data_IF_332531415905
#
_entry.id   IF_332531415905
#
_cell.length_a   1.000
_cell.length_b   1.000
_cell.length_c   1.000
_cell.angle_alpha   90.00
_cell.angle_beta   90.00
_cell.angle_gamma   90.00
#
_symmetry.space_group_name_H-M   'P 1'
#
loop_
_entity.id
_entity.type
_entity.pdbx_description
1 polymer ?
#
# COMPACT_ATOMS: atom_id res chain seq x y z
N UNK A 1 0.72 24.03 -8.33
CA UNK A 1 0.86 23.24 -8.52
C UNK A 1 2.40 23.25 -8.92
N UNK A 2 3.05 22.16 -8.80
CA UNK A 2 4.71 22.10 -8.95
C UNK A 2 5.15 20.85 -9.81
N UNK A 3 5.73 20.94 -10.43
CA UNK A 3 6.19 19.71 -10.85
C UNK A 3 7.94 19.81 -11.25
N UNK A 4 8.84 18.82 -10.73
CA UNK A 4 10.18 18.66 -11.13
C UNK A 4 10.85 17.29 -11.40
N UNK A 5 11.55 17.29 -12.25
CA UNK A 5 12.31 16.26 -13.19
C UNK A 5 11.61 15.65 -14.35
N UNK A 6 11.71 14.78 -15.37
CA UNK A 6 11.70 13.96 -16.90
C UNK A 6 10.04 13.98 -17.07
N UNK A 7 9.63 14.55 -17.44
CA UNK A 7 8.17 14.87 -17.92
C UNK A 7 7.26 14.33 -16.71
N UNK A 8 7.31 15.07 -15.49
CA UNK A 8 6.60 14.74 -14.64
C UNK A 8 5.34 16.08 -14.88
N UNK A 9 4.15 15.86 -14.71
CA UNK A 9 3.16 16.50 -14.44
C UNK A 9 2.48 16.94 -13.29
N UNK A 10 2.29 18.22 -12.63
CA UNK A 10 1.24 18.90 -11.87
C UNK A 10 -0.13 19.48 -12.03
N UNK A 11 -1.09 18.66 -12.45
CA UNK A 11 -1.93 19.78 -13.24
C UNK A 11 -3.36 19.84 -11.74
N UNK A 12 -3.69 18.76 -10.73
CA UNK A 12 -4.18 19.46 -9.89
C UNK A 12 -4.16 20.58 -9.18
N UNK A 13 -5.00 21.16 -8.02
CA UNK A 13 -4.94 22.31 -7.94
C UNK A 13 -3.77 21.97 -6.39
N UNK A 14 -2.98 22.63 -6.08
CA UNK A 14 -1.80 22.72 -5.29
C UNK A 14 -1.21 21.58 -4.91
N UNK A 15 -0.73 20.53 -6.03
CA UNK A 15 -0.37 19.85 -6.48
C UNK A 15 0.94 19.52 -6.63
N UNK A 16 1.67 18.26 -6.43
CA UNK A 16 3.16 18.32 -6.65
C UNK A 16 3.76 16.83 -7.37
N UNK A 17 4.77 16.92 -8.32
CA UNK A 17 4.87 15.62 -9.16
C UNK A 17 6.38 16.16 -8.90
N UNK A 18 7.29 15.00 -8.81
CA UNK A 18 8.93 14.81 -8.77
C UNK A 18 8.86 13.48 -9.36
N UNK A 19 10.06 13.38 -10.34
CA UNK A 19 10.52 12.19 -10.78
C UNK A 19 10.45 12.49 -12.21
N UNK A 20 10.74 10.86 -12.82
CA UNK A 20 10.72 10.11 -14.14
C UNK A 20 9.04 10.06 -14.59
N UNK A 21 8.06 10.67 -15.31
CA UNK A 21 6.80 10.69 -15.37
C UNK A 21 5.96 10.22 -14.15
N UNK A 22 6.37 11.44 -13.46
CA UNK A 22 5.46 11.53 -11.99
C UNK A 22 4.00 12.46 -12.63
N UNK A 23 3.03 11.95 -11.96
CA UNK A 23 1.62 12.62 -12.34
C UNK A 23 0.72 12.84 -11.22
N UNK A 24 0.70 13.96 -10.85
CA UNK A 24 -0.05 15.03 -9.99
C UNK A 24 -1.46 15.25 -10.36
N UNK A 25 -2.51 14.44 -10.47
CA UNK A 25 -3.76 14.61 -11.30
C UNK A 25 -4.87 15.57 -10.62
N UNK A 26 -4.47 15.43 -8.59
CA UNK A 26 -5.55 15.82 -8.34
C UNK A 26 -5.31 16.61 -7.39
N UNK A 27 -6.62 17.26 -6.92
CA UNK A 27 -5.85 18.43 -5.83
C UNK A 27 -5.73 17.75 -4.55
N UNK A 28 -4.46 19.03 -4.13
CA UNK A 28 -3.58 18.67 -3.10
C UNK A 28 -2.69 17.25 -2.99
N UNK A 29 -2.52 16.85 -3.83
CA UNK A 29 -2.58 15.27 -4.27
C UNK A 29 -0.56 15.47 -5.23
N UNK A 30 0.36 14.81 -4.46
CA UNK A 30 1.31 14.72 -4.29
C UNK A 30 2.40 13.35 -5.16
N UNK A 31 2.86 13.28 -6.04
CA UNK A 31 3.56 11.89 -7.09
C UNK A 31 4.63 12.07 -6.99
N UNK A 32 6.09 11.36 -6.27
CA UNK A 32 7.35 11.06 -5.97
C UNK A 32 7.92 10.25 -6.72
N UNK A 33 8.57 10.08 -7.66
CA UNK A 33 8.90 8.58 -8.39
C UNK A 33 8.74 8.11 -9.76
N UNK A 34 9.07 7.01 -10.06
CA UNK A 34 9.05 6.72 -11.66
C UNK A 34 7.94 6.01 -12.12
N UNK A 35 6.86 6.26 -13.17
CA UNK A 35 5.73 6.20 -13.49
C UNK A 35 4.82 6.32 -12.72
N UNK A 36 4.50 7.15 -11.62
CA UNK A 36 3.72 7.15 -10.33
C UNK A 36 2.70 8.00 -10.08
N UNK A 37 1.42 7.80 -10.27
CA UNK A 37 -0.02 8.68 -10.96
C UNK A 37 -0.46 9.21 -9.13
N UNK A 38 -0.53 9.92 -9.02
CA UNK A 38 -1.39 10.91 -7.95
C UNK A 38 -2.75 11.10 -8.31
N UNK A 39 -4.09 10.11 -8.65
CA UNK A 39 -5.21 10.94 -9.32
C UNK A 39 -6.05 10.86 -8.13
N UNK A 40 -5.96 10.56 -6.64
CA UNK A 40 -7.19 11.07 -5.62
C UNK A 40 -6.72 12.00 -4.77
N UNK A 41 -8.08 13.21 -4.19
CA UNK A 41 -7.53 13.96 -3.93
C UNK A 41 -6.99 14.27 -2.33
N UNK A 42 -5.74 15.02 -2.00
CA UNK A 42 -4.97 14.67 -0.95
C UNK A 42 -4.13 13.64 -0.74
N UNK A 43 -3.99 13.20 -2.32
CA UNK A 43 -3.06 11.22 -1.59
C UNK A 43 -2.10 12.20 -2.28
N UNK A 44 -1.03 10.85 -1.22
CA UNK A 44 0.63 11.08 -1.78
C UNK A 44 0.48 9.64 -2.36
N UNK A 45 1.27 9.57 -3.37
CA UNK A 45 1.97 8.25 -4.14
C UNK A 45 3.43 8.31 -4.24
N UNK A 46 4.18 6.86 -3.81
CA UNK A 46 5.99 7.15 -4.23
C UNK A 46 6.04 5.89 -4.51
N UNK A 47 7.52 5.84 -5.21
CA UNK A 47 7.86 4.73 -5.53
C UNK A 47 7.59 4.47 -6.82
N UNK A 48 7.30 3.23 -7.60
CA UNK A 48 7.28 3.13 -9.08
C UNK A 48 6.01 1.97 -9.49
N UNK A 49 5.57 2.82 -10.85
CA UNK A 49 4.04 2.01 -10.92
C UNK A 49 3.21 2.00 -10.02
N UNK A 50 2.54 2.62 -9.33
CA UNK A 50 1.90 2.20 -8.40
C UNK A 50 0.45 1.87 -8.89
N UNK A 51 -0.45 1.42 -8.55
CA UNK A 51 -1.72 1.02 -8.98
C UNK A 51 -2.83 2.18 -9.82
N UNK A 52 -3.64 1.91 -10.22
CA UNK A 52 -4.32 3.45 -10.98
C UNK A 52 -5.54 3.20 -10.55
N UNK A 53 -6.37 4.39 -10.43
CA UNK A 53 -7.86 4.66 -9.88
C UNK A 53 -7.98 3.89 -8.34
N UNK A 54 -7.45 4.13 -8.07
CA UNK A 54 -7.43 3.43 -6.28
C UNK A 54 -8.70 4.53 -5.73
N UNK A 55 -9.95 4.28 -5.99
CA UNK A 55 -10.81 5.31 -5.48
C UNK A 55 -10.69 5.97 -3.74
N UNK A 56 -10.66 6.66 -3.32
CA UNK A 56 -10.52 6.86 -1.35
C UNK A 56 -8.86 6.54 -1.00
N UNK A 57 -7.41 6.69 -1.78
CA UNK A 57 -7.23 6.36 -1.83
C UNK A 57 -5.94 7.67 -1.07
N UNK A 58 -5.46 7.61 0.09
CA UNK A 58 -4.78 8.65 0.56
C UNK A 58 -3.24 8.40 0.97
N UNK A 59 -2.38 7.21 1.06
CA UNK A 59 -0.84 6.74 0.84
C UNK A 59 -1.21 5.53 -0.33
N UNK A 60 -0.18 5.53 -0.76
CA UNK A 60 0.61 4.56 -1.51
C UNK A 60 2.12 4.60 -1.86
N UNK A 61 2.67 3.41 -1.54
CA UNK A 61 4.01 2.50 -1.84
C UNK A 61 4.12 1.75 -3.51
N UNK A 62 4.15 2.70 -4.84
CA UNK A 62 3.83 1.90 -5.91
C UNK A 62 5.12 1.05 -5.60
N UNK A 63 5.27 -0.55 -5.85
CA UNK A 63 5.96 -1.57 -6.83
C UNK A 63 6.54 -2.05 -7.71
N UNK A 64 5.42 -1.99 -8.34
CA UNK A 64 4.81 -2.47 -9.82
C UNK A 64 6.30 -2.58 -11.00
N UNK A 65 6.35 -3.11 -11.99
CA UNK A 65 8.08 -2.60 -12.41
C UNK A 65 7.39 -2.64 -14.04
N UNK A 66 6.12 -2.53 -14.21
CA UNK A 66 5.42 -2.11 -15.78
C UNK A 66 4.56 -0.80 -15.91
N UNK A 67 4.29 -1.17 -17.49
CA UNK A 67 3.01 -0.46 -17.25
C UNK A 67 1.77 -1.36 -17.24
N UNK A 68 2.13 -2.18 -17.51
CA UNK A 68 0.96 -3.78 -17.35
C UNK A 68 1.19 -4.54 -16.04
N UNK A 69 1.73 -3.81 -15.54
CA UNK A 69 2.22 -4.62 -14.08
C UNK A 69 2.73 -3.61 -13.11
N UNK A 70 1.17 -3.28 -12.61
CA UNK A 70 1.39 -2.12 -11.89
C UNK A 70 0.74 -2.50 -10.37
N UNK A 71 1.61 -2.40 -9.33
CA UNK A 71 1.30 -2.79 -7.65
C UNK A 71 1.85 -1.51 -7.09
N UNK A 72 0.93 -1.64 -5.49
CA UNK A 72 1.44 -1.61 -4.83
C UNK A 72 1.97 -2.06 -3.31
N UNK A 73 2.87 -1.80 -3.00
CA UNK A 73 3.25 -2.28 -1.18
C UNK A 73 2.86 -2.06 -0.66
N UNK A 74 2.13 -1.08 -0.62
CA UNK A 74 1.97 -0.51 0.98
C UNK A 74 0.38 0.65 0.63
N UNK A 75 -0.79 0.70 1.43
CA UNK A 75 -1.72 1.41 0.78
C UNK A 75 -2.47 1.94 2.16
N UNK A 76 -2.74 2.92 2.03
CA UNK A 76 -3.59 4.02 3.10
C UNK A 76 -4.53 4.22 2.72
N UNK A 77 -6.24 4.10 3.06
CA UNK A 77 -7.38 4.87 2.58
C UNK A 77 -8.14 6.00 3.24
N UNK A 78 -9.07 6.12 3.16
CA UNK A 78 -10.02 7.14 3.87
C UNK A 78 -10.90 6.58 4.29
N UNK A 79 -11.05 5.47 4.44
CA UNK A 79 -11.70 4.96 5.47
C UNK A 79 -10.82 4.42 7.26
N UNK A 80 -9.21 4.83 6.60
CA UNK A 80 -8.35 4.40 8.12
C UNK A 80 -7.87 2.93 7.50
N UNK A 81 -7.97 2.00 6.66
CA UNK A 81 -7.07 1.00 6.42
C UNK A 81 -6.13 1.17 5.84
N UNK A 82 -5.20 0.44 6.29
CA UNK A 82 -3.80 0.00 5.96
C UNK A 82 -3.61 -1.46 5.46
N UNK A 83 -3.12 -1.34 4.03
CA UNK A 83 -3.15 -2.52 3.06
C UNK A 83 -1.70 -2.81 3.21
N UNK A 84 -1.19 -4.09 3.40
CA UNK A 84 0.29 -4.31 2.95
C UNK A 84 0.58 -5.64 2.21
N UNK A 85 0.63 -5.34 0.81
CA UNK A 85 0.90 -6.40 -0.15
C UNK A 85 1.79 -7.50 0.08
N UNK A 86 2.66 -7.26 1.13
CA UNK A 86 3.47 -8.35 1.33
C UNK A 86 3.59 -8.66 2.92
N UNK A 87 4.68 -8.88 3.19
CA UNK A 87 4.49 -9.47 5.26
C UNK A 87 4.91 -8.46 5.82
N UNK A 88 4.18 -8.57 7.24
CA UNK A 88 4.98 -7.52 8.10
C UNK A 88 5.79 -8.26 9.04
N UNK A 89 6.62 -6.96 9.25
CA UNK A 89 8.37 -7.62 10.53
C UNK A 89 8.14 -6.68 11.32
N UNK A 90 7.45 -7.41 12.58
CA UNK A 90 7.83 -6.20 14.09
C UNK A 90 9.48 -7.03 14.80
N UNK A 91 10.10 -5.97 15.31
CA UNK A 91 11.46 -6.78 15.74
C UNK A 91 12.05 -8.19 15.07
N UNK A 92 11.43 -8.32 13.68
CA UNK A 92 12.33 -9.64 12.98
C UNK A 92 11.03 -10.48 12.56
N UNK A 93 10.54 -10.63 13.05
CA UNK A 93 9.12 -11.10 12.83
C UNK A 93 7.86 -11.37 12.67
N UNK A 94 7.89 -12.56 11.93
CA UNK A 94 7.16 -12.50 10.22
C UNK A 94 5.54 -12.26 11.23
N UNK A 95 4.33 -11.34 11.74
CA UNK A 95 3.41 -10.80 11.89
C UNK A 95 2.28 -12.25 11.21
N UNK A 96 1.99 -12.56 10.37
CA UNK A 96 1.11 -13.58 9.73
C UNK A 96 1.72 -15.43 10.48
N UNK A 97 2.81 -14.89 10.33
CA UNK A 97 3.37 -16.55 10.57
C UNK A 97 3.39 -16.61 12.35
N UNK A 98 3.45 -15.67 13.01
CA UNK A 98 3.15 -15.57 14.33
C UNK A 98 1.40 -16.13 14.56
N UNK A 99 0.89 -15.29 14.12
CA UNK A 99 -0.98 -15.51 13.93
C UNK A 99 -0.82 -17.30 13.40
N UNK A 100 -0.68 -17.74 12.50
CA UNK A 100 -0.71 -18.94 11.56
C UNK A 100 -0.30 -19.67 13.66
N UNK A 101 0.98 -19.66 13.77
CA UNK A 101 1.33 -20.49 14.86
C UNK A 101 0.94 -20.43 16.07
N UNK A 102 0.14 -19.29 16.30
CA UNK A 102 -0.63 -19.09 17.74
C UNK A 102 -2.39 -20.04 17.29
N UNK A 103 -2.59 -19.97 16.47
CA UNK A 103 -3.70 -20.83 16.10
C UNK A 103 -3.48 -21.90 15.54
N UNK A 104 -2.24 -22.83 14.96
CA UNK A 104 -2.15 -24.08 15.55
C UNK A 104 -1.51 -24.45 16.97
N UNK A 105 -1.32 -23.42 17.98
CA UNK A 105 -1.55 -23.80 18.91
C UNK A 105 -2.97 -24.33 19.68
N UNK A 106 -3.59 -22.91 19.92
CA UNK A 106 -5.38 -23.11 20.19
C UNK A 106 -5.75 -24.67 19.00
N UNK A 107 -5.95 -25.10 18.40
CA UNK A 107 -6.25 -25.90 17.98
C UNK A 107 -5.88 -27.54 18.32
N UNK A 108 -4.40 -26.91 18.59
CA UNK A 108 -4.01 -28.72 19.27
C UNK A 108 -4.69 -28.62 20.86
N UNK A 109 -4.59 -27.61 21.60
CA UNK A 109 -4.60 -27.08 23.13
C UNK A 109 -6.59 -27.96 22.97
N UNK A 110 -7.50 -27.83 21.69
CA UNK A 110 -8.65 -27.67 21.83
C UNK A 110 -8.92 -29.46 21.93
N UNK A 111 -8.09 -30.03 20.85
CA UNK A 111 -8.36 -31.26 20.56
C UNK A 111 -7.70 -32.23 22.07
N UNK A 112 -6.76 -31.56 22.67
CA UNK A 112 -6.80 -32.15 24.04
C UNK A 112 -7.89 -31.89 25.20
N UNK A 113 -8.00 -30.54 24.88
CA UNK A 113 -9.43 -30.54 25.76
C UNK A 113 -10.37 -31.48 25.22
N UNK A 114 -10.86 -31.72 24.35
CA UNK A 114 -11.91 -32.81 23.72
C UNK A 114 -11.65 -33.95 24.55
N UNK A 115 -10.43 -34.20 24.84
CA UNK A 115 -10.05 -35.84 24.64
C UNK A 115 -10.53 -35.83 26.41
N UNK A 116 -9.75 -34.60 27.05
CA UNK A 116 -10.31 -34.68 28.59
C UNK A 116 -11.45 -34.63 29.19
N UNK A 117 -12.15 -34.00 28.24
CA UNK A 117 -14.33 -33.71 28.39
C UNK A 117 -14.74 -35.26 27.96
N UNK A 118 -13.79 -36.49 27.37
CA UNK A 118 -14.59 -37.81 27.00
C UNK A 118 -15.53 -37.51 25.83
N UNK A 119 -15.12 -36.51 25.07
CA UNK A 119 -15.66 -36.15 23.83
C UNK A 119 -14.59 -36.53 22.69
#
# INVERSE_FOLDING_TARGET
SHAQGYRSTASGLYSHASGRNATASANSASAIGYNVTADQANSTVVGQWNALNQGGLLFAVGNGEAEDDRSDALQVDTAGNVLAAGRLFAEGSDLLQLVINLQAQVDSMQIQLNLLQGE
#
